data_IF_114136350872
#
_entry.id   IF_114136350872
#
_cell.length_a   1.000
_cell.length_b   1.000
_cell.length_c   1.000
_cell.angle_alpha   90.00
_cell.angle_beta   90.00
_cell.angle_gamma   90.00
#
_symmetry.space_group_name_H-M   'P 1'
#
loop_
_entity.id
_entity.type
_entity.pdbx_description
1 polymer ?
#
# COMPACT_ATOMS: atom_id res chain seq x y z
N UNK A 1 10.03 -28.33 -55.57
CA UNK A 1 10.19 -27.58 -54.41
C UNK A 1 11.02 -28.49 -53.18
N UNK A 2 12.34 -28.01 -53.06
CA UNK A 2 12.90 -29.04 -52.52
C UNK A 2 12.73 -29.02 -51.07
N UNK A 3 12.37 -30.58 -51.09
CA UNK A 3 11.89 -31.49 -49.48
C UNK A 3 12.97 -30.52 -48.31
N UNK A 4 13.85 -30.68 -48.01
CA UNK A 4 15.29 -29.90 -47.28
C UNK A 4 14.90 -28.57 -47.23
N UNK A 5 13.79 -27.69 -47.97
CA UNK A 5 13.75 -26.17 -47.72
C UNK A 5 12.69 -25.98 -46.48
N UNK A 6 11.70 -27.31 -47.64
CA UNK A 6 10.10 -27.57 -46.35
C UNK A 6 10.97 -28.06 -44.81
N UNK A 7 11.52 -28.89 -44.82
CA UNK A 7 11.92 -29.28 -43.51
C UNK A 7 12.62 -27.83 -42.66
N UNK A 8 13.22 -27.15 -42.98
CA UNK A 8 14.09 -25.93 -42.06
C UNK A 8 13.00 -25.05 -41.71
N UNK A 9 12.20 -24.81 -43.06
CA UNK A 9 10.78 -23.80 -43.18
C UNK A 9 10.01 -24.28 -41.18
N UNK A 10 9.64 -25.72 -41.45
CA UNK A 10 8.15 -26.34 -39.98
C UNK A 10 9.82 -26.44 -39.21
N UNK A 11 11.08 -26.01 -39.16
CA UNK A 11 11.53 -26.42 -37.76
C UNK A 11 11.31 -24.86 -37.70
N UNK A 12 11.83 -23.95 -38.20
CA UNK A 12 12.18 -22.60 -37.47
C UNK A 12 10.16 -22.15 -37.46
N UNK A 13 9.33 -22.22 -37.77
CA UNK A 13 8.09 -22.15 -37.11
C UNK A 13 7.86 -23.25 -36.00
N UNK A 14 8.30 -23.99 -35.98
CA UNK A 14 7.89 -24.99 -34.02
C UNK A 14 8.75 -24.07 -33.07
N UNK A 15 9.69 -23.73 -33.68
CA UNK A 15 10.82 -22.75 -32.54
C UNK A 15 10.44 -21.26 -32.40
N UNK A 16 9.35 -20.81 -33.24
CA UNK A 16 8.94 -19.92 -32.90
C UNK A 16 7.71 -19.73 -32.68
N UNK A 17 6.57 -20.45 -32.32
CA UNK A 17 5.61 -21.05 -31.74
C UNK A 17 6.09 -21.37 -30.13
N UNK A 18 7.36 -22.13 -29.72
CA UNK A 18 7.62 -22.82 -28.45
C UNK A 18 8.02 -21.21 -27.99
N UNK A 19 8.87 -19.92 -28.34
CA UNK A 19 8.97 -18.77 -28.07
C UNK A 19 7.78 -17.87 -27.20
N UNK A 20 6.87 -18.64 -27.87
CA UNK A 20 5.67 -17.43 -27.53
C UNK A 20 4.73 -17.97 -26.17
N UNK A 21 5.14 -18.96 -25.45
CA UNK A 21 4.70 -19.84 -24.57
C UNK A 21 5.28 -19.27 -23.37
N UNK A 22 5.79 -18.65 -23.15
CA UNK A 22 7.07 -18.17 -21.79
C UNK A 22 6.66 -16.53 -21.25
N UNK A 23 5.27 -16.21 -21.49
CA UNK A 23 4.79 -15.36 -20.69
C UNK A 23 3.76 -15.41 -19.40
N UNK A 24 3.87 -16.52 -18.69
CA UNK A 24 3.12 -16.38 -17.49
C UNK A 24 3.93 -15.69 -16.20
N UNK A 25 3.56 -14.30 -16.17
CA UNK A 25 3.05 -13.72 -15.08
C UNK A 25 2.82 -13.87 -14.06
N UNK A 26 3.59 -14.41 -13.63
CA UNK A 26 3.25 -14.62 -11.52
C UNK A 26 3.21 -13.37 -11.35
N UNK A 27 1.82 -12.78 -10.97
CA UNK A 27 1.53 -11.88 -10.39
C UNK A 27 2.05 -13.00 -8.85
N UNK A 28 2.92 -12.83 -7.84
CA UNK A 28 3.19 -12.97 -6.73
C UNK A 28 2.32 -12.13 -5.92
N UNK A 29 0.73 -11.97 -6.01
CA UNK A 29 -0.09 -11.55 -5.30
C UNK A 29 -0.11 -11.96 -4.20
N UNK A 30 -0.39 -11.01 -3.20
CA UNK A 30 -1.09 -11.47 -2.08
C UNK A 30 -1.54 -12.48 -1.75
N UNK A 31 -1.25 -13.52 -0.90
CA UNK A 31 -1.92 -14.90 -0.77
C UNK A 31 -2.68 -14.88 0.17
N UNK A 32 -3.55 -14.11 0.14
CA UNK A 32 -4.98 -14.18 0.56
C UNK A 32 -5.67 -15.44 0.68
N UNK A 33 -6.61 -15.97 1.86
CA UNK A 33 -6.50 -17.32 2.21
C UNK A 33 -7.91 -17.30 1.05
N UNK A 34 -8.36 -18.55 0.44
CA UNK A 34 -9.29 -18.11 -1.03
C UNK A 34 -10.78 -18.48 -0.17
N UNK A 35 -10.61 -18.70 1.37
CA UNK A 35 -12.19 -18.36 1.72
C UNK A 35 -12.50 -17.23 1.96
N UNK A 36 -11.46 -15.93 1.82
CA UNK A 36 -11.85 -14.79 2.30
C UNK A 36 -12.44 -13.68 1.15
N UNK A 37 -13.45 -13.33 1.20
CA UNK A 37 -14.32 -12.59 0.46
C UNK A 37 -14.62 -11.10 0.42
N UNK A 38 -14.91 -10.82 1.73
CA UNK A 38 -15.20 -9.61 1.97
C UNK A 38 -14.05 -9.09 3.13
N UNK A 39 -14.15 -7.53 2.84
CA UNK A 39 -13.38 -6.40 4.15
C UNK A 39 -14.44 -5.54 4.60
N UNK A 40 -14.32 -4.89 5.86
CA UNK A 40 -14.65 -3.87 5.96
C UNK A 40 -13.37 -2.47 6.81
N UNK A 41 -13.50 -1.29 6.62
CA UNK A 41 -12.58 -0.48 6.98
C UNK A 41 -13.28 0.65 7.15
N UNK A 42 -14.13 1.24 8.73
CA UNK A 42 -14.27 1.59 9.89
C UNK A 42 -13.11 3.14 9.45
N UNK A 43 -14.47 4.21 9.50
CA UNK A 43 -13.48 5.21 9.84
C UNK A 43 -12.15 5.23 10.65
N UNK A 44 -11.35 5.98 10.46
CA UNK A 44 -10.14 5.79 11.24
C UNK A 44 -10.29 6.89 12.52
N UNK A 45 -10.14 6.48 13.48
CA UNK A 45 -10.10 7.56 14.66
C UNK A 45 -9.04 8.87 14.83
N UNK A 46 -9.51 9.95 14.83
CA UNK A 46 -7.88 11.15 14.41
C UNK A 46 -7.90 11.47 16.55
N UNK A 47 -7.06 10.89 16.72
CA UNK A 47 -6.11 11.38 18.26
C UNK A 47 -4.92 12.10 18.04
N UNK A 48 -4.13 12.59 16.80
CA UNK A 48 -3.26 13.15 16.26
C UNK A 48 -3.45 14.68 16.69
N UNK A 49 -3.30 15.28 17.72
CA UNK A 49 -3.45 16.86 17.71
C UNK A 49 -3.84 17.73 16.77
N UNK A 50 -2.36 17.71 15.94
CA UNK A 50 -2.17 18.83 14.86
C UNK A 50 -2.79 18.24 13.46
N UNK A 51 -3.29 16.89 13.57
CA UNK A 51 -4.19 16.32 12.40
C UNK A 51 -5.04 16.89 11.56
N UNK A 52 -5.42 17.67 10.55
CA UNK A 52 -7.00 17.95 9.85
C UNK A 52 -7.86 17.03 10.31
N UNK A 53 -9.11 17.16 10.89
CA UNK A 53 -9.73 16.20 10.82
C UNK A 53 -10.01 15.52 9.60
N UNK A 54 -10.30 15.87 8.20
CA UNK A 54 -10.54 15.13 7.39
C UNK A 54 -8.78 14.21 7.00
N UNK A 55 -8.22 14.52 7.77
CA UNK A 55 -6.79 13.38 7.03
C UNK A 55 -7.48 12.10 7.80
N UNK A 56 -8.30 11.16 8.56
CA UNK A 56 -8.21 10.57 9.21
C UNK A 56 -9.25 9.71 7.54
N UNK A 57 -10.61 10.36 7.43
CA UNK A 57 -11.30 10.05 6.97
C UNK A 57 -10.31 10.01 5.26
N UNK A 58 -9.81 10.84 4.71
CA UNK A 58 -8.82 10.10 3.57
C UNK A 58 -7.94 9.17 3.76
N UNK A 59 -7.41 8.60 5.01
CA UNK A 59 -6.38 7.92 5.12
C UNK A 59 -7.26 6.30 4.87
N UNK A 60 -8.39 6.32 5.54
CA UNK A 60 -9.23 5.82 5.33
C UNK A 60 -10.16 5.28 4.08
N UNK A 61 -10.15 6.41 3.41
CA UNK A 61 -10.28 5.98 1.70
C UNK A 61 -9.43 5.19 1.29
N UNK A 62 -8.06 6.01 1.03
CA UNK A 62 -6.77 5.28 0.42
C UNK A 62 -6.98 4.11 0.86
N UNK A 63 -7.23 3.72 2.04
CA UNK A 63 -6.72 2.29 2.30
C UNK A 63 -7.91 1.29 1.74
N UNK A 64 -8.84 1.71 1.66
CA UNK A 64 -10.17 0.96 1.01
C UNK A 64 -10.08 1.12 -0.68
N UNK A 65 -9.05 2.05 -0.95
CA UNK A 65 -9.01 1.75 -2.41
C UNK A 65 -7.74 1.06 -2.77
N UNK A 66 -6.92 1.03 -1.68
CA UNK A 66 -5.75 -0.08 -2.17
C UNK A 66 -6.14 -1.12 -2.44
N UNK A 67 -7.21 -1.61 -1.17
CA UNK A 67 -7.76 -3.08 -1.13
C UNK A 67 -8.31 -3.61 -1.94
N UNK A 68 -9.00 -2.46 -2.82
CA UNK A 68 -9.61 -2.77 -3.67
C UNK A 68 -9.53 -3.10 -4.98
N UNK A 69 -8.52 -2.48 -5.53
CA UNK A 69 -7.46 -2.30 -6.74
C UNK A 69 -7.06 -3.43 -6.17
N UNK A 70 -6.17 -4.00 -5.73
CA UNK A 70 -5.16 -4.99 -5.38
C UNK A 70 -5.05 -6.10 -4.76
N UNK A 71 -6.73 -6.20 -4.23
CA UNK A 71 -6.99 -7.91 -3.75
C UNK A 71 -8.22 -7.65 -4.83
N UNK A 72 -8.59 -9.52 -4.39
CA UNK A 72 -10.21 -9.36 -4.70
C UNK A 72 -11.51 -9.66 -3.72
N UNK A 73 -11.12 -8.81 -2.57
CA UNK A 73 -12.10 -8.72 -1.53
C UNK A 73 -12.94 -7.54 -1.75
N UNK A 74 -14.82 -7.79 -1.87
CA UNK A 74 -15.15 -6.93 -1.85
C UNK A 74 -15.71 -6.54 -0.42
N UNK A 75 -15.72 -4.74 -0.75
CA UNK A 75 -16.32 -3.84 0.50
C UNK A 75 -17.73 -4.84 1.32
N UNK A 76 -17.99 -4.61 2.09
CA UNK A 76 -19.15 -4.92 2.86
C UNK A 76 -19.37 -4.98 4.33
N UNK A 77 -20.17 -3.83 4.91
CA UNK A 77 -20.41 -3.73 5.98
C UNK A 77 -21.29 -4.78 7.31
N UNK A 78 -21.68 -5.52 6.20
CA UNK A 78 -22.25 -6.43 6.81
C UNK A 78 -21.86 -7.59 7.05
N UNK A 79 -21.03 -8.38 8.17
CA UNK A 79 -20.53 -9.97 8.43
C UNK A 79 -19.16 -9.72 7.46
N UNK A 80 -18.03 -8.84 7.46
CA UNK A 80 -16.97 -8.86 7.08
C UNK A 80 -16.15 -9.90 7.22
N UNK A 81 -15.40 -10.45 6.01
CA UNK A 81 -15.03 -11.91 6.77
C UNK A 81 -13.82 -11.20 7.56
N UNK A 82 -12.86 -10.29 6.92
CA UNK A 82 -11.86 -9.37 7.55
C UNK A 82 -12.11 -7.54 7.99
N UNK A 83 -11.47 -7.28 8.58
CA UNK A 83 -11.77 -5.74 9.31
C UNK A 83 -10.27 -5.46 9.49
N UNK A 84 -10.18 -4.11 9.31
CA UNK A 84 -8.71 -3.18 9.82
C UNK A 84 -9.35 -1.59 10.35
N UNK A 85 -9.14 -1.83 11.92
CA UNK A 85 -9.75 -0.71 12.82
C UNK A 85 -8.49 0.11 12.69
N UNK A 86 -8.16 1.55 12.57
CA UNK A 86 -7.27 2.29 12.31
C UNK A 86 -7.31 3.55 13.43
N UNK A 87 -6.15 4.20 13.85
CA UNK A 87 -5.94 5.41 14.80
C UNK A 87 -4.87 5.92 14.22
N UNK A 88 -5.14 7.46 13.80
CA UNK A 88 -4.12 8.26 13.47
C UNK A 88 -3.80 9.00 15.00
N UNK A 89 -2.40 8.12 15.07
CA UNK A 89 -1.95 8.21 16.65
C UNK A 89 -0.67 9.81 16.69
N UNK A 90 -0.01 10.38 15.47
CA UNK A 90 0.78 10.92 15.29
C UNK A 90 0.82 11.78 13.71
N UNK A 91 1.67 13.41 14.39
CA UNK A 91 1.05 13.98 13.43
C UNK A 91 1.56 15.41 13.69
N UNK A 92 3.32 15.20 12.82
CA UNK A 92 4.22 15.96 13.54
C UNK A 92 5.15 16.57 12.48
N UNK A 93 5.65 17.53 12.75
CA UNK A 93 6.82 18.41 12.30
C UNK A 93 7.88 18.41 13.07
N UNK A 94 9.07 18.14 12.79
CA UNK A 94 10.09 18.09 13.21
C UNK A 94 11.06 19.13 12.49
N UNK A 95 11.80 19.91 13.07
CA UNK A 95 13.10 20.52 12.70
C UNK A 95 14.43 19.04 12.82
N UNK A 96 15.20 18.95 11.55
CA UNK A 96 16.27 18.19 11.30
C UNK A 96 17.46 18.74 11.49
N UNK A 97 18.73 18.06 11.75
CA UNK A 97 19.85 19.36 11.51
C UNK A 97 20.23 18.95 9.84
N UNK A 98 21.32 19.59 9.49
CA UNK A 98 21.64 19.11 8.11
C UNK A 98 22.76 18.34 7.90
N UNK A 99 22.57 17.42 7.26
CA UNK A 99 23.65 16.49 7.30
C UNK A 99 24.80 16.94 6.96
N UNK A 100 25.99 16.51 7.63
CA UNK A 100 27.40 16.69 6.83
C UNK A 100 27.37 16.91 5.64
N UNK A 101 27.49 18.18 4.99
CA UNK A 101 28.24 18.55 3.72
C UNK A 101 26.81 19.51 2.92
N UNK A 102 25.65 19.32 4.03
CA UNK A 102 24.66 19.69 3.26
C UNK A 102 24.62 20.98 4.02
N UNK A 103 24.07 22.67 3.59
CA UNK A 103 23.73 23.68 4.15
C UNK A 103 22.24 24.11 4.45
N UNK A 104 21.69 23.10 4.39
CA UNK A 104 19.95 23.64 4.13
C UNK A 104 19.26 22.74 4.95
N UNK A 105 18.63 23.49 6.44
CA UNK A 105 17.61 22.47 7.46
C UNK A 105 16.98 22.45 6.76
N UNK A 106 16.39 20.99 7.08
CA UNK A 106 15.39 20.18 6.48
C UNK A 106 14.13 20.54 7.75
N UNK A 107 12.73 20.45 7.48
CA UNK A 107 11.89 19.81 8.16
C UNK A 107 11.26 18.25 7.83
N UNK A 108 10.74 18.07 8.65
CA UNK A 108 10.38 16.01 8.41
C UNK A 108 9.10 16.29 9.04
N UNK A 109 7.76 16.00 8.46
CA UNK A 109 6.40 15.18 8.52
C UNK A 109 6.26 13.87 8.64
N UNK A 110 6.17 13.82 9.51
CA UNK A 110 5.94 12.31 10.23
C UNK A 110 4.34 12.21 10.61
N UNK A 111 3.79 11.08 9.97
CA UNK A 111 2.69 10.49 10.09
C UNK A 111 2.53 8.98 10.09
N UNK A 112 2.12 8.63 11.82
CA UNK A 112 2.00 7.28 12.05
C UNK A 112 -0.13 7.00 12.14
N UNK A 113 0.29 5.55 12.03
CA UNK A 113 -1.47 5.13 12.20
C UNK A 113 -1.19 3.73 12.74
N UNK A 114 -1.83 3.84 13.91
CA UNK A 114 -2.23 2.74 14.43
C UNK A 114 -2.97 1.61 13.95
N UNK A 115 -3.17 0.04 13.31
CA UNK A 115 -3.42 -0.28 12.99
C UNK A 115 -3.97 -1.98 13.27
N UNK A 116 -4.67 -2.00 13.55
CA UNK A 116 -5.59 -3.65 14.10
C UNK A 116 -6.16 -4.26 12.99
N UNK A 117 -5.48 -5.57 12.75
CA UNK A 117 -6.13 -6.54 11.55
C UNK A 117 -6.80 -7.74 12.29
N UNK A 118 -8.26 -7.76 12.08
CA UNK A 118 -9.13 -8.98 12.42
C UNK A 118 -9.83 -9.90 11.57
N UNK A 119 -9.21 -11.19 12.11
CA UNK A 119 -9.97 -12.28 10.94
C UNK A 119 -11.31 -12.16 11.69
N UNK A 120 -12.52 -12.14 11.45
CA UNK A 120 -13.86 -12.33 12.01
C UNK A 120 -14.55 -13.61 11.61
N UNK A 121 -14.17 -14.68 10.49
CA UNK A 121 -14.41 -15.73 10.23
C UNK A 121 -14.27 -16.52 11.53
N UNK A 122 -12.50 -16.58 11.96
CA UNK A 122 -11.99 -17.09 13.33
C UNK A 122 -12.30 -16.47 14.45
N UNK A 123 -13.00 -15.20 14.17
CA UNK A 123 -13.50 -14.52 15.84
C UNK A 123 -11.49 -13.79 16.51
N UNK A 124 -10.67 -13.79 15.69
CA UNK A 124 -9.00 -13.60 15.94
C UNK A 124 -8.70 -12.08 15.65
N UNK A 125 -7.97 -11.33 16.55
CA UNK A 125 -6.84 -10.25 15.96
C UNK A 125 -6.22 -11.01 15.51
N UNK A 126 -5.70 -10.72 14.00
CA UNK A 126 -4.45 -11.31 13.54
C UNK A 126 -3.09 -10.52 13.93
N UNK A 127 -3.05 -9.22 13.69
CA UNK A 127 -2.00 -8.51 14.30
C UNK A 127 -2.37 -7.13 14.90
N UNK A 128 -1.93 -6.38 15.55
CA UNK A 128 -2.11 -4.76 15.85
C UNK A 128 -0.59 -4.00 15.55
N UNK A 129 0.00 -2.94 14.95
CA UNK A 129 1.20 -2.71 14.39
C UNK A 129 0.85 -0.79 13.77
N UNK A 130 2.11 -0.59 14.27
CA UNK A 130 1.99 1.03 14.06
C UNK A 130 2.53 1.17 12.93
N UNK A 131 2.14 1.82 11.84
CA UNK A 131 2.51 1.92 10.49
C UNK A 131 3.31 3.64 10.36
N UNK A 132 4.62 4.01 10.13
CA UNK A 132 5.16 5.21 10.56
C UNK A 132 5.87 5.54 9.22
N UNK A 133 5.46 6.79 8.48
CA UNK A 133 6.52 7.11 7.60
C UNK A 133 6.60 8.92 7.54
N UNK A 134 7.59 9.10 6.62
CA UNK A 134 7.91 10.81 6.98
C UNK A 134 8.02 11.51 5.46
N UNK A 135 7.78 12.82 5.37
CA UNK A 135 8.49 13.76 4.11
C UNK A 135 9.13 14.77 4.34
N UNK A 136 10.32 14.48 3.95
CA UNK A 136 11.29 15.90 4.18
C UNK A 136 11.26 17.11 3.11
N UNK A 137 10.82 18.38 3.78
CA UNK A 137 10.94 19.22 2.93
C UNK A 137 11.91 20.52 3.42
N UNK A 138 12.26 21.53 2.41
CA UNK A 138 13.06 22.54 2.83
C UNK A 138 12.59 23.98 4.23
N UNK A 139 13.14 23.73 5.22
CA UNK A 139 12.66 24.78 5.86
C UNK A 139 12.09 26.30 5.77
N UNK A 140 12.88 26.84 4.29
CA UNK A 140 12.55 27.93 3.69
C UNK A 140 11.64 27.87 3.06
N UNK A 141 10.32 26.59 2.91
CA UNK A 141 9.50 26.64 2.17
C UNK A 141 8.28 26.53 3.39
N UNK A 142 6.78 27.37 2.97
CA UNK A 142 6.10 27.33 4.31
C UNK A 142 5.41 25.76 3.89
N UNK A 143 4.97 24.94 5.60
CA UNK A 143 4.27 24.14 4.96
C UNK A 143 2.94 23.79 4.52
N UNK A 144 2.09 25.10 4.74
CA UNK A 144 0.95 24.73 3.79
C UNK A 144 1.13 24.48 2.38
N UNK A 145 1.93 24.79 1.62
CA UNK A 145 2.11 24.43 0.23
C UNK A 145 2.97 23.60 0.08
N UNK A 146 3.25 22.50 1.03
CA UNK A 146 3.93 21.51 0.53
C UNK A 146 2.96 20.07 1.25
N UNK A 147 2.12 20.55 2.10
CA UNK A 147 1.35 19.45 2.83
C UNK A 147 0.30 18.60 2.44
N UNK A 148 -0.28 18.98 1.02
CA UNK A 148 -1.08 18.17 0.40
C UNK A 148 -0.36 17.13 -0.54
N UNK A 149 0.55 17.58 -0.76
CA UNK A 149 1.88 17.01 -1.41
C UNK A 149 2.68 15.60 0.11
N UNK A 150 2.70 16.15 0.80
CA UNK A 150 3.67 15.63 1.49
C UNK A 150 2.36 14.06 2.13
N UNK A 151 1.10 14.60 2.50
CA UNK A 151 0.16 14.16 3.27
C UNK A 151 0.00 12.67 1.94
N UNK A 152 0.33 13.01 0.69
CA UNK A 152 -0.17 12.06 -0.43
C UNK A 152 0.74 11.26 -0.51
N UNK A 153 1.71 11.77 0.03
CA UNK A 153 3.43 10.83 -0.58
C UNK A 153 3.24 9.99 0.64
N UNK A 154 2.87 10.35 2.13
CA UNK A 154 3.19 9.27 3.13
C UNK A 154 2.23 8.57 2.78
N UNK A 155 0.80 8.93 2.91
CA UNK A 155 -0.20 8.37 2.87
C UNK A 155 -0.03 7.01 1.81
N UNK A 156 0.45 7.01 1.09
CA UNK A 156 1.27 6.18 -0.64
C UNK A 156 1.94 4.84 0.42
N UNK A 157 2.89 5.04 0.84
CA UNK A 157 3.63 4.48 1.18
C UNK A 157 2.90 3.67 2.62
N UNK A 158 2.44 4.16 3.93
CA UNK A 158 1.66 3.61 4.73
C UNK A 158 0.07 2.59 4.58
N UNK A 159 -0.55 3.20 3.25
CA UNK A 159 -1.40 1.82 2.68
C UNK A 159 -0.47 1.04 1.85
N UNK A 160 0.77 0.56 1.21
CA UNK A 160 1.49 0.04 0.94
C UNK A 160 2.53 -1.08 1.89
N UNK A 161 2.41 -0.35 3.04
CA UNK A 161 2.96 -1.21 4.19
C UNK A 161 2.08 -2.15 5.03
N UNK A 162 0.93 -1.21 5.04
CA UNK A 162 -0.47 -2.07 5.82
C UNK A 162 -1.18 -3.38 4.69
N UNK A 163 -0.88 -3.00 3.52
CA UNK A 163 -1.32 -4.04 2.34
C UNK A 163 -0.11 -4.83 2.27
N UNK A 164 0.70 -4.71 2.58
CA UNK A 164 1.76 -6.05 2.43
C UNK A 164 1.95 -6.68 3.80
N UNK A 165 1.18 -5.86 4.92
CA UNK A 165 1.72 -6.65 6.23
C UNK A 165 0.48 -7.47 6.05
N UNK A 166 -0.33 -7.26 5.71
CA UNK A 166 -1.99 -8.32 5.85
C UNK A 166 -2.14 -9.17 4.53
N UNK A 167 -1.33 -9.02 3.57
CA UNK A 167 -1.42 -9.94 2.06
C UNK A 167 -0.21 -10.88 1.79
N UNK A 168 0.64 -9.77 1.81
CA UNK A 168 2.39 -10.44 1.40
C UNK A 168 2.54 -11.38 2.58
N UNK A 169 3.34 -12.67 2.23
CA UNK A 169 3.24 -13.80 3.29
C UNK A 169 5.06 -13.37 2.67
N UNK A 170 5.98 -13.27 3.68
CA UNK A 170 6.96 -12.89 4.03
C UNK A 170 7.60 -14.33 4.43
#
# INVERSE_FOLDING_TARGET
>A
MNIKLAGILALCLFIIISILQSCTISLSGATLDPELKTFYIPNFTNNAENALPSLSQRLTEDLKDKVRAESRLVLSEEEPDIEFRGTLVDYRITAEAPRTGESTAINRLTITLAISYFNNRKNTEIWQKNFSFFYDFSSAIDFSSVQETANKAISKQIMEDIFNAAFSNW
#
